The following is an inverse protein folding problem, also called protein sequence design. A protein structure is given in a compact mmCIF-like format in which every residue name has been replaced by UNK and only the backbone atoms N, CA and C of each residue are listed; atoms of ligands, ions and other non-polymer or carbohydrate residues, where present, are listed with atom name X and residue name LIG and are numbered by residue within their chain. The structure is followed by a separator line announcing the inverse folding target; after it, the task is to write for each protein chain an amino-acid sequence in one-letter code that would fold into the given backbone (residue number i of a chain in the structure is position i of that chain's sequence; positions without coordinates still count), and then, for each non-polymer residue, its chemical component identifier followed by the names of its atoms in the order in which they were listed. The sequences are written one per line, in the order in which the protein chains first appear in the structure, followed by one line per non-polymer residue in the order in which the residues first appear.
data_IF_323942173547
#
_entry.id   IF_323942173547
#
_cell.length_a   1.000
_cell.length_b   1.000
_cell.length_c   1.000
_cell.angle_alpha   90.00
_cell.angle_beta   90.00
_cell.angle_gamma   90.00
#
_symmetry.space_group_name_H-M   'P 1'
#
loop_
_entity.id
_entity.type
_entity.pdbx_description
1 polymer ?
#
# COMPACT_ATOMS: atom_id res chain seq x y z
N UNK A 1 -41.17 48.07 13.91
CA UNK A 1 -39.32 48.79 13.35
C UNK A 1 -38.22 47.98 13.89
N UNK A 2 -37.97 47.88 15.37
CA UNK A 2 -37.37 47.14 16.10
C UNK A 2 -37.25 45.80 15.53
N UNK A 3 -38.96 45.45 15.95
CA UNK A 3 -38.51 43.77 15.16
C UNK A 3 -38.30 42.92 13.83
N UNK A 4 -38.21 44.05 13.04
CA UNK A 4 -37.69 43.57 11.90
C UNK A 4 -36.22 44.28 11.68
N UNK A 5 -35.34 44.70 12.54
CA UNK A 5 -33.93 44.85 12.72
C UNK A 5 -33.16 43.77 13.47
N UNK A 6 -33.84 43.38 14.40
CA UNK A 6 -33.46 42.16 14.79
C UNK A 6 -34.16 40.80 14.21
N UNK A 7 -34.82 40.17 13.08
CA UNK A 7 -35.23 39.56 12.62
C UNK A 7 -33.90 39.33 11.19
N UNK A 8 -33.61 40.97 10.72
CA UNK A 8 -32.73 40.71 10.17
C UNK A 8 -30.92 40.41 10.30
N UNK A 9 -30.58 41.21 11.60
CA UNK A 9 -29.62 40.66 12.20
C UNK A 9 -29.64 38.77 12.42
N UNK A 10 -31.05 38.62 13.01
CA UNK A 10 -30.51 36.92 13.35
C UNK A 10 -30.84 36.19 11.97
N UNK A 11 -31.12 36.87 10.84
CA UNK A 11 -31.40 35.98 9.71
C UNK A 11 -29.84 35.98 8.82
N UNK A 12 -29.22 37.08 9.34
CA UNK A 12 -27.68 37.36 8.99
C UNK A 12 -26.67 36.32 9.72
N UNK A 13 -26.47 36.24 10.94
CA UNK A 13 -26.15 35.13 11.62
C UNK A 13 -26.19 33.91 11.06
N UNK A 14 -27.50 33.49 11.04
CA UNK A 14 -27.95 32.36 10.11
C UNK A 14 -27.23 32.07 9.30
N UNK A 15 -27.21 32.91 8.41
CA UNK A 15 -26.40 33.26 6.95
C UNK A 15 -24.95 32.44 6.91
N UNK A 16 -23.97 33.77 7.74
CA UNK A 16 -22.83 33.30 7.97
C UNK A 16 -22.70 31.98 8.38
N UNK A 17 -23.75 31.99 9.54
CA UNK A 17 -23.04 30.33 10.00
C UNK A 17 -23.75 29.08 9.28
N UNK A 18 -24.06 29.19 8.11
CA UNK A 18 -24.49 27.97 7.25
C UNK A 18 -23.77 28.07 6.07
N UNK A 19 -23.04 29.33 5.59
CA UNK A 19 -21.85 29.54 4.77
C UNK A 19 -20.56 29.40 5.55
N UNK A 20 -20.68 29.14 6.74
CA UNK A 20 -19.30 28.75 7.34
C UNK A 20 -19.45 27.03 6.93
N UNK A 21 -20.12 26.69 7.74
CA UNK A 21 -20.39 25.37 7.16
C UNK A 21 -20.76 24.61 6.32
N UNK A 22 -20.87 25.00 4.75
CA UNK A 22 -20.82 24.68 3.71
C UNK A 22 -19.44 24.97 3.04
N UNK A 23 -18.37 26.51 3.48
CA UNK A 23 -17.09 25.77 3.23
C UNK A 23 -16.40 25.05 3.76
N UNK A 24 -16.73 24.75 5.35
CA UNK A 24 -15.78 23.74 6.01
C UNK A 24 -16.18 21.90 5.51
N UNK A 25 -17.65 21.93 4.58
CA UNK A 25 -18.05 20.89 4.10
C UNK A 25 -17.41 20.45 2.93
N UNK A 26 -17.02 21.41 2.39
CA UNK A 26 -16.19 21.76 0.43
C UNK A 26 -15.00 21.14 1.06
N UNK A 27 -13.94 21.93 1.80
CA UNK A 27 -13.13 21.63 2.56
C UNK A 27 -12.57 20.14 2.88
N UNK A 28 -13.81 19.45 3.47
CA UNK A 28 -13.55 18.25 3.90
C UNK A 28 -13.57 16.95 2.91
N UNK A 29 -14.90 17.12 1.88
CA UNK A 29 -14.89 16.76 0.68
C UNK A 29 -13.55 16.63 -0.10
N UNK A 30 -13.03 17.61 -0.26
CA UNK A 30 -12.17 17.83 -1.36
C UNK A 30 -10.94 16.83 -0.53
N UNK A 31 -10.80 17.11 1.14
CA UNK A 31 -9.24 16.25 1.41
C UNK A 31 -10.22 14.90 1.86
N UNK A 32 -10.96 14.23 1.66
CA UNK A 32 -11.67 13.27 1.27
C UNK A 32 -11.29 12.76 0.04
N UNK A 33 -11.48 13.17 -0.99
CA UNK A 33 -10.88 12.70 -2.30
C UNK A 33 -9.88 12.49 -2.61
N UNK A 34 -9.19 13.71 -2.64
CA UNK A 34 -7.74 13.85 -2.13
C UNK A 34 -7.01 12.30 -1.51
N UNK A 35 -7.33 12.10 0.05
CA UNK A 35 -6.89 10.84 0.59
C UNK A 35 -7.54 9.88 0.27
N UNK A 36 -8.63 9.59 -0.86
CA UNK A 36 -8.94 8.32 -1.15
C UNK A 36 -8.37 7.73 -2.30
N UNK A 37 -8.03 8.90 -3.62
CA UNK A 37 -7.26 9.14 -4.06
C UNK A 37 -6.26 8.20 -3.35
N UNK A 38 -5.27 8.98 -2.64
CA UNK A 38 -4.22 8.20 -1.88
C UNK A 38 -4.15 6.85 -1.37
N UNK A 39 -4.41 6.85 -1.04
CA UNK A 39 -4.71 5.41 -0.65
C UNK A 39 -4.85 4.49 -1.75
N UNK A 40 -5.59 4.30 -2.87
CA UNK A 40 -5.54 4.00 -3.86
C UNK A 40 -4.20 3.70 -4.48
N UNK A 41 -3.64 4.69 -4.61
CA UNK A 41 -2.51 4.60 -4.84
C UNK A 41 -1.13 3.78 -4.13
N UNK A 42 -1.02 4.15 -3.00
CA UNK A 42 -0.62 3.21 -2.14
C UNK A 42 -0.92 2.04 -1.78
N UNK A 43 -2.21 1.42 -2.09
CA UNK A 43 -2.43 0.07 -1.98
C UNK A 43 -1.86 -0.49 -3.18
N UNK A 44 -1.96 -0.12 -4.58
CA UNK A 44 -1.47 -0.03 -5.81
C UNK A 44 0.17 -0.35 -5.83
N UNK A 45 0.58 0.50 -5.08
CA UNK A 45 1.90 0.49 -4.86
C UNK A 45 2.38 -1.09 -3.66
N UNK A 46 1.93 -1.03 -3.05
CA UNK A 46 1.72 -2.49 -2.16
C UNK A 46 2.18 -4.06 -2.89
N UNK A 47 0.66 -3.79 -4.29
CA UNK A 47 0.60 -4.56 -4.59
C UNK A 47 1.38 -4.95 -5.91
N UNK A 48 2.19 -4.01 -5.92
CA UNK A 48 3.62 -4.39 -7.29
C UNK A 48 4.66 -4.84 -6.37
N UNK A 49 4.65 -4.07 -5.43
CA UNK A 49 6.01 -4.36 -4.46
C UNK A 49 5.96 -6.27 -4.32
N UNK A 50 4.36 -6.66 -3.94
CA UNK A 50 4.11 -7.95 -3.40
C UNK A 50 4.34 -9.07 -4.58
N UNK A 51 3.93 -8.55 -5.42
CA UNK A 51 4.13 -8.71 -7.01
C UNK A 51 5.62 -9.42 -7.26
N UNK A 52 6.11 -8.17 -7.21
CA UNK A 52 8.04 -8.42 -7.56
C UNK A 52 8.38 -9.41 -6.75
N UNK A 53 7.98 -9.27 -5.41
CA UNK A 53 8.63 -10.61 -3.86
C UNK A 53 8.39 -11.70 -4.42
N UNK A 54 6.85 -12.49 -5.05
CA UNK A 54 6.52 -13.04 -5.60
C UNK A 54 7.29 -14.09 -6.60
N UNK A 55 7.38 -13.08 -7.58
CA UNK A 55 8.41 -13.32 -8.73
C UNK A 55 9.88 -13.67 -8.48
N UNK A 56 10.82 -13.04 -7.72
CA UNK A 56 11.85 -12.82 -6.88
C UNK A 56 11.71 -14.47 -6.15
N UNK A 57 10.91 -14.84 -5.47
CA UNK A 57 10.83 -16.09 -4.64
C UNK A 57 10.26 -17.27 -5.27
N UNK A 58 9.26 -16.96 -6.72
CA UNK A 58 9.95 -18.04 -7.22
C UNK A 58 10.59 -18.18 -8.10
N UNK A 59 11.56 -17.47 -8.70
CA UNK A 59 12.62 -17.74 -9.61
C UNK A 59 13.28 -18.30 -8.03
N UNK A 60 13.94 -17.96 -7.02
CA UNK A 60 14.97 -18.75 -6.04
C UNK A 60 14.95 -19.81 -6.26
N UNK A 61 13.08 -20.50 -5.86
CA UNK A 61 12.48 -21.71 -5.95
C UNK A 61 12.92 -22.35 -6.86
N UNK A 62 12.81 -21.90 -8.20
CA UNK A 62 13.41 -22.56 -9.59
C UNK A 62 14.96 -22.85 -9.83
N UNK A 63 15.71 -21.86 -9.06
CA UNK A 63 16.99 -21.88 -8.76
C UNK A 63 17.72 -23.47 -7.77
N UNK A 64 16.74 -23.37 -7.04
CA UNK A 64 16.81 -24.45 -5.55
C UNK A 64 16.43 -25.78 -5.98
N UNK A 65 15.52 -25.87 -7.06
CA UNK A 65 14.79 -26.93 -7.36
C UNK A 65 16.26 -27.53 -8.48
N UNK A 66 16.41 -26.83 -9.76
CA UNK A 66 17.30 -26.81 -10.79
C UNK A 66 18.77 -27.07 -9.97
N UNK A 67 19.42 -26.79 -9.44
CA UNK A 67 20.33 -26.78 -8.65
C UNK A 67 20.39 -28.06 -8.19
N UNK A 68 19.47 -28.63 -7.27
CA UNK A 68 19.00 -30.35 -6.61
C UNK A 68 19.05 -30.70 -7.87
N UNK A 69 18.20 -31.19 -8.86
CA UNK A 69 18.21 -31.51 -9.94
C UNK A 69 20.05 -31.94 -10.62
N UNK A 70 20.72 -31.34 -10.62
CA UNK A 70 21.77 -31.15 -11.13
C UNK A 70 22.89 -31.73 -10.45
N UNK A 71 22.80 -31.61 -8.71
CA UNK A 71 23.37 -32.49 -7.47
C UNK A 71 23.06 -33.40 -7.65
N UNK A 72 21.85 -34.29 -8.12
CA UNK A 72 21.30 -35.75 -8.23
C UNK A 72 22.12 -36.05 -9.30
N UNK A 73 22.50 -35.55 -10.12
CA UNK A 73 23.02 -36.48 -11.28
C UNK A 73 24.63 -36.41 -11.02
N UNK A 74 25.36 -35.03 -10.38
CA UNK A 74 26.58 -35.00 -10.27
C UNK A 74 27.01 -36.38 -8.79
N UNK A 75 26.31 -36.57 -8.26
CA UNK A 75 26.11 -37.87 -7.27
C UNK A 75 25.82 -38.99 -8.03
N UNK A 76 25.14 -39.20 -8.99
CA UNK A 76 24.68 -40.19 -9.96
C UNK A 76 26.11 -40.95 -9.98
N UNK A 77 26.28 -42.19 -9.46
CA UNK A 77 27.79 -43.31 -9.99
C UNK A 77 27.34 -43.80 -11.41
N UNK A 78 26.29 -43.99 -11.98
CA UNK A 78 25.95 -44.67 -12.97
C UNK A 78 26.10 -43.43 -14.49
N UNK A 79 26.14 -42.28 -13.80
CA UNK A 79 26.79 -40.93 -14.95
C UNK A 79 27.90 -41.06 -15.28
N UNK A 80 28.10 -40.65 -16.47
CA UNK A 80 29.77 -40.47 -16.89
C UNK A 80 30.17 -39.76 -16.38
N UNK A 81 31.23 -39.48 -16.13
CA UNK A 81 32.64 -38.64 -15.94
C UNK A 81 32.09 -37.18 -16.39
N UNK A 82 31.98 -37.10 -17.55
CA UNK A 82 31.60 -35.55 -18.38
C UNK A 82 30.51 -35.18 -18.11
N UNK A 83 29.09 -36.32 -18.02
CA UNK A 83 28.05 -35.59 -17.33
C UNK A 83 27.85 -35.01 -15.83
N UNK A 84 28.46 -35.85 -14.96
CA UNK A 84 29.06 -35.37 -13.61
C UNK A 84 29.95 -34.08 -13.61
N UNK A 85 31.05 -33.44 -14.06
CA UNK A 85 31.72 -32.67 -14.59
C UNK A 85 30.57 -31.37 -15.20
N UNK A 86 29.55 -31.49 -15.75
CA UNK A 86 28.61 -30.82 -16.54
C UNK A 86 27.69 -30.12 -15.21
N UNK A 87 27.76 -31.34 -14.84
CA UNK A 87 26.31 -31.09 -13.15
C UNK A 87 27.21 -30.21 -12.53
N UNK A 88 28.15 -30.82 -12.04
CA UNK A 88 28.71 -29.91 -11.17
C UNK A 88 29.25 -28.25 -11.36
N UNK A 89 29.46 -28.05 -12.53
CA UNK A 89 29.60 -26.89 -13.07
C UNK A 89 28.34 -25.93 -13.09
N UNK A 90 26.99 -26.54 -13.28
CA UNK A 90 25.81 -26.15 -13.21
C UNK A 90 25.66 -25.40 -11.56
N UNK A 91 25.83 -26.86 -10.73
CA UNK A 91 25.78 -26.26 -9.25
C UNK A 91 26.61 -25.21 -8.77
N UNK A 92 27.60 -25.25 -9.49
CA UNK A 92 29.04 -23.89 -9.18
C UNK A 92 28.00 -22.49 -9.20
N UNK A 93 27.67 -22.76 -11.04
CA UNK A 93 26.78 -21.48 -11.11
C UNK A 93 25.90 -21.01 -10.61
N UNK A 94 25.29 -22.05 -10.18
CA UNK A 94 23.76 -21.76 -9.59
C UNK A 94 23.84 -21.15 -8.37
N UNK A 95 24.77 -21.56 -7.09
CA UNK A 95 25.43 -21.27 -5.74
C UNK A 95 26.25 -20.16 -6.02
N UNK A 96 26.73 -19.80 -7.22
CA UNK A 96 27.15 -18.14 -7.11
C UNK A 96 26.07 -17.21 -7.15
N UNK A 97 24.85 -17.33 -8.10
CA UNK A 97 23.82 -16.49 -8.44
C UNK A 97 22.59 -16.78 -6.88
N UNK A 98 22.74 -17.54 -6.22
CA UNK A 98 21.80 -17.81 -5.33
C UNK A 98 21.86 -16.45 -4.10
N UNK A 99 23.57 -16.30 -3.94
CA UNK A 99 23.17 -15.05 -2.96
C UNK A 99 22.39 -13.72 -3.43
N UNK A 100 22.98 -13.42 -4.37
CA UNK A 100 22.11 -12.57 -5.30
C UNK A 100 20.80 -12.35 -5.23
N UNK A 101 20.24 -13.16 -5.62
CA UNK A 101 18.52 -13.31 -5.71
C UNK A 101 18.47 -13.51 -3.97
N UNK A 102 19.02 -13.79 -3.13
CA UNK A 102 18.54 -13.57 -1.37
C UNK A 102 18.78 -12.60 -1.48
N UNK A 103 19.73 -11.66 -1.83
CA UNK A 103 19.97 -9.84 -1.12
C UNK A 103 18.65 -9.32 -1.81
N UNK A 104 18.27 -9.40 -3.38
CA UNK A 104 16.92 -8.86 -3.44
C UNK A 104 15.78 -9.36 -3.36
N UNK A 105 15.59 -10.51 -2.83
CA UNK A 105 14.21 -11.02 -1.89
C UNK A 105 14.52 -10.10 -0.67
N UNK A 106 15.78 -10.01 -0.08
CA UNK A 106 15.57 -9.20 1.30
C UNK A 106 15.42 -7.77 1.25
N UNK A 107 15.27 -6.71 0.11
CA UNK A 107 15.24 -6.01 -0.10
C UNK A 107 13.99 -5.31 -0.39
N UNK A 108 13.26 -6.73 -1.50
CA UNK A 108 11.92 -6.62 -1.53
C UNK A 108 10.93 -7.15 -0.03
N UNK A 109 11.15 -7.59 0.40
CA UNK A 109 10.34 -8.01 1.85
C UNK A 109 10.56 -6.81 2.82
N UNK A 110 11.78 -5.77 2.83
CA UNK A 110 11.78 -4.27 3.55
C UNK A 110 10.42 -3.26 3.11
N UNK A 111 10.86 -3.53 1.50
CA UNK A 111 10.21 -2.71 0.57
C UNK A 111 8.52 -2.79 0.67
N UNK A 112 8.38 -4.28 1.07
CA UNK A 112 6.86 -5.18 1.09
C UNK A 112 6.16 -4.58 2.42
N UNK A 113 7.32 -4.15 3.64
CA UNK A 113 6.77 -4.09 4.81
C UNK A 113 6.92 -2.34 4.96
N UNK A 114 7.69 -1.88 4.53
CA UNK A 114 7.66 0.55 4.42
C UNK A 114 5.96 0.36 3.47
N UNK A 115 5.74 -0.29 2.38
CA UNK A 115 4.67 -0.05 1.90
C UNK A 115 3.66 -0.50 2.46
N UNK A 116 3.31 -1.57 3.38
CA UNK A 116 2.36 -2.05 4.34
C UNK A 116 2.19 -0.50 5.67
N UNK A 117 3.31 -0.29 6.21
CA UNK A 117 3.35 0.65 7.09
C UNK A 117 2.63 2.17 6.40
N UNK A 118 3.37 2.28 4.88
CA UNK A 118 2.27 3.38 4.36
C UNK A 118 0.85 3.57 4.25
N UNK A 119 0.51 2.28 3.66
CA UNK A 119 -1.00 2.01 3.57
C UNK A 119 -1.60 2.47 5.05
N UNK A 120 -1.12 1.61 5.68
CA UNK A 120 -2.06 1.85 7.33
C UNK A 120 -2.07 3.03 7.51
N UNK A 121 -0.98 3.94 7.65
CA UNK A 121 -1.02 5.34 7.83
C UNK A 121 -1.96 6.30 6.94
N UNK A 122 -1.88 6.04 5.91
CA UNK A 122 -2.69 6.87 5.10
C UNK A 122 -4.47 6.13 5.36
N UNK A 123 -4.71 4.91 5.45
CA UNK A 123 -6.11 4.39 6.60
C UNK A 123 -6.46 5.00 7.41
N UNK A 124 -5.72 5.19 7.99
CA UNK A 124 -5.58 5.99 9.44
C UNK A 124 -5.60 7.30 9.57
N UNK A 125 -5.68 8.12 8.22
CA UNK A 125 -5.84 9.32 8.09
C UNK A 125 -7.16 9.66 7.36
N UNK A 126 -7.24 8.65 6.28
CA UNK A 126 -8.46 8.23 5.79
C UNK A 126 -9.93 8.57 6.80
N UNK A 127 -10.01 7.02 7.93
CA UNK A 127 -10.75 7.19 9.09
C UNK A 127 -11.03 8.37 9.63
N UNK A 128 -9.60 9.15 10.15
CA UNK A 128 -9.86 10.55 10.72
C UNK A 128 -10.54 11.36 9.95
N UNK A 129 -10.78 11.49 8.43
CA UNK A 129 -11.17 12.77 7.87
C UNK A 129 -12.83 12.71 7.97
N UNK A 130 -13.13 10.85 8.02
CA UNK A 130 -14.52 10.19 7.53
C UNK A 130 -14.99 10.69 9.00
N UNK A 131 -14.58 10.11 10.45
CA UNK A 131 -15.05 10.66 11.25
C UNK A 131 -15.59 12.54 11.60
N UNK A 132 -14.34 13.67 11.17
CA UNK A 132 -14.74 14.86 11.08
C UNK A 132 -15.96 14.85 9.56
N UNK A 133 -16.30 13.97 8.92
CA UNK A 133 -17.62 14.18 7.71
C UNK A 133 -18.48 14.00 8.85
N UNK A 134 -18.59 13.06 9.66
CA UNK A 134 -19.57 12.39 10.58
C UNK A 134 -19.98 13.75 11.31
N UNK A 135 -18.53 14.10 12.33
CA UNK A 135 -18.91 15.21 13.21
C UNK A 135 -19.72 16.07 12.60
N UNK A 136 -19.29 16.51 11.54
CA UNK A 136 -19.76 18.02 10.60
C UNK A 136 -21.71 17.72 10.08
N UNK A 137 -22.08 16.66 9.63
CA UNK A 137 -22.86 15.68 9.71
C UNK A 137 -24.27 16.08 10.78
N UNK A 138 -23.21 15.35 12.12
CA UNK A 138 -23.82 15.87 12.90
C UNK A 138 -23.89 17.20 13.69
N UNK A 139 -23.12 17.62 13.55
CA UNK A 139 -23.23 19.33 13.70
C UNK A 139 -24.09 20.47 12.78
N UNK A 140 -24.63 20.35 11.58
CA UNK A 140 -25.49 20.47 10.25
C UNK A 140 -27.02 19.85 11.28
N UNK A 141 -27.12 18.51 11.34
CA UNK A 141 -28.36 18.18 11.85
C UNK A 141 -29.25 18.27 13.30
N UNK A 142 -27.92 18.45 13.92
CA UNK A 142 -28.17 18.95 15.32
C UNK A 142 -28.83 20.40 15.46
N UNK A 143 -28.68 21.24 14.34
CA UNK A 143 -28.63 22.84 14.45
C UNK A 143 -30.33 23.03 13.89
N UNK A 144 -31.05 23.23 15.10
CA UNK A 144 -32.41 23.58 15.36
C UNK A 144 -32.35 24.90 14.46
N UNK A 145 -32.78 25.27 13.34
CA UNK A 145 -33.03 26.64 13.01
C UNK A 145 -33.35 27.52 13.66
#
# INVERSE_FOLDING_TARGET
MQALVAEVRQLREDLHTTNGYALKAQVLLYRLQVQEATVARVSQHLNDVRSKLAAIQEHQRQLVGTMKYYEKIADDSEASPAQQKEAQQQVSSIKTELPSVAAQEQQAQTAEMEAEEQLRAEQAKLDGLEDRVDRLEKELNGNPH
#
